data_IF_849177897336
#
_entry.id   IF_849177897336
#
_cell.length_a   1.000
_cell.length_b   1.000
_cell.length_c   1.000
_cell.angle_alpha   90.00
_cell.angle_beta   90.00
_cell.angle_gamma   90.00
#
_symmetry.space_group_name_H-M   'P 1'
#
loop_
_entity.id
_entity.type
_entity.pdbx_description
1 polymer ?
#
# COMPACT_ATOMS: atom_id res chain seq x y z
N UNK A 1 -23.08 1.20 20.73
CA UNK A 1 -22.03 1.15 21.59
C UNK A 1 -20.71 -0.51 20.66
N UNK A 2 -21.64 -1.36 20.60
CA UNK A 2 -20.73 -2.94 20.35
C UNK A 2 -20.36 -2.52 18.63
N UNK A 3 -20.73 -1.14 17.93
CA UNK A 3 -20.08 -0.74 16.77
C UNK A 3 -19.02 -0.25 16.73
N UNK A 4 -18.46 0.13 18.15
CA UNK A 4 -16.82 0.72 17.96
C UNK A 4 -15.63 0.49 17.80
N UNK A 5 -15.94 -1.08 17.91
CA UNK A 5 -14.91 -1.78 18.10
C UNK A 5 -14.37 -1.92 16.28
N UNK A 6 -15.76 -2.69 15.69
CA UNK A 6 -16.07 -3.07 14.30
C UNK A 6 -15.47 -1.76 13.48
N UNK A 7 -16.03 -0.14 14.20
CA UNK A 7 -15.89 0.74 13.36
C UNK A 7 -14.23 1.29 13.16
N UNK A 8 -13.61 1.08 14.54
CA UNK A 8 -11.96 1.18 14.75
C UNK A 8 -11.16 0.03 13.22
N UNK A 9 -11.61 -1.02 13.79
CA UNK A 9 -11.13 -2.04 12.35
C UNK A 9 -10.98 -1.83 11.32
N UNK A 10 -12.57 -1.13 10.70
CA UNK A 10 -12.92 -0.44 9.75
C UNK A 10 -11.91 0.66 9.42
N UNK A 11 -11.63 1.54 9.82
CA UNK A 11 -11.12 2.68 9.71
C UNK A 11 -9.51 2.43 9.50
N UNK A 12 -9.07 1.47 10.52
CA UNK A 12 -7.23 1.10 10.22
C UNK A 12 -7.36 0.23 8.69
N UNK A 13 -8.17 -0.59 8.41
CA UNK A 13 -8.64 -1.37 7.27
C UNK A 13 -8.05 -0.06 6.17
N UNK A 14 -9.02 0.63 6.23
CA UNK A 14 -9.62 1.86 5.27
C UNK A 14 -8.07 2.57 4.65
N UNK A 15 -7.27 3.01 5.48
CA UNK A 15 -5.65 3.43 5.72
C UNK A 15 -4.54 2.30 4.73
N UNK A 16 -5.24 1.26 3.99
CA UNK A 16 -4.46 0.50 3.61
C UNK A 16 -5.44 -0.13 2.57
N UNK A 17 -6.04 0.29 1.09
CA UNK A 17 -6.45 -0.58 0.49
C UNK A 17 -6.00 -0.96 -1.30
N UNK A 18 -6.54 -1.90 -1.49
CA UNK A 18 -6.27 -2.44 -2.84
C UNK A 18 -6.82 -2.40 -3.66
N UNK A 19 -7.53 -1.64 -4.73
CA UNK A 19 -8.48 -1.49 -5.51
C UNK A 19 -8.03 -1.85 -6.95
N UNK A 20 -9.59 -2.37 -8.03
CA UNK A 20 -9.12 -2.30 -9.16
C UNK A 20 -9.41 -1.80 -10.08
N UNK A 21 -8.88 -1.26 -10.94
CA UNK A 21 -8.65 -0.22 -11.90
C UNK A 21 -9.59 -0.76 -13.12
N UNK A 22 -10.26 0.29 -13.58
CA UNK A 22 -11.03 -0.29 -14.73
C UNK A 22 -10.17 -0.71 -16.24
N UNK A 23 -10.11 -1.53 -16.49
CA UNK A 23 -9.17 -2.44 -17.58
C UNK A 23 -10.24 -2.72 -19.06
N UNK A 24 -10.16 -2.26 -19.91
CA UNK A 24 -11.15 -2.51 -20.77
C UNK A 24 -10.05 -3.48 -22.37
N UNK A 25 -10.67 -4.51 -22.47
CA UNK A 25 -9.79 -5.32 -23.56
C UNK A 25 -10.13 -5.02 -24.77
N UNK A 26 -8.94 -5.06 -25.74
CA UNK A 26 -9.11 -4.92 -27.16
C UNK A 26 -8.36 -6.10 -27.78
N UNK A 27 -8.85 -6.88 -28.88
CA UNK A 27 -7.70 -7.76 -29.64
C UNK A 27 -6.33 -7.39 -30.13
N UNK A 28 -6.42 -5.62 -29.85
CA UNK A 28 -4.93 -4.99 -29.94
C UNK A 28 -4.33 -4.88 -28.60
N UNK A 29 -4.93 -4.79 -27.73
CA UNK A 29 -4.35 -5.05 -26.44
C UNK A 29 -5.30 -4.70 -25.22
N UNK A 30 -4.60 -3.87 -24.14
CA UNK A 30 -5.92 -3.42 -23.10
C UNK A 30 -5.40 -2.12 -22.35
N UNK A 31 -6.29 -1.39 -21.61
CA UNK A 31 -6.34 0.02 -21.63
C UNK A 31 -6.99 -0.23 -19.67
N UNK A 32 -6.04 0.73 -19.01
CA UNK A 32 -6.19 0.25 -17.27
C UNK A 32 -5.98 1.90 -17.59
N UNK A 33 -7.36 2.69 -16.70
CA UNK A 33 -7.53 3.60 -16.24
C UNK A 33 -7.65 4.03 -14.94
N UNK A 34 -6.77 5.14 -14.79
CA UNK A 34 -6.65 5.96 -12.91
C UNK A 34 -6.96 7.31 -13.08
N UNK A 35 -8.18 7.39 -12.72
CA UNK A 35 -8.43 9.09 -12.90
C UNK A 35 -8.67 9.75 -11.16
N UNK A 36 -7.93 10.74 -11.72
CA UNK A 36 -8.22 11.57 -10.11
C UNK A 36 -9.40 12.24 -9.55
N UNK A 37 -9.52 11.66 -8.19
CA UNK A 37 -10.80 11.70 -7.51
C UNK A 37 -11.60 10.75 -7.48
N UNK A 38 -11.73 10.08 -8.71
CA UNK A 38 -12.46 8.70 -8.93
C UNK A 38 -12.05 7.54 -8.48
N UNK A 39 -10.75 7.31 -8.71
CA UNK A 39 -10.11 6.20 -8.72
C UNK A 39 -8.95 6.40 -7.65
N UNK A 40 -7.95 7.33 -7.93
CA UNK A 40 -7.40 8.31 -7.08
C UNK A 40 -7.79 9.08 -5.93
N UNK A 41 -7.82 8.99 -4.62
CA UNK A 41 -8.79 9.20 -3.61
C UNK A 41 -8.12 10.27 -3.59
N UNK A 42 -7.58 11.50 -4.22
CA UNK A 42 -6.52 12.59 -3.39
C UNK A 42 -6.08 13.54 -5.00
N UNK A 43 -5.70 14.76 -5.02
CA UNK A 43 -5.18 15.48 -5.52
C UNK A 43 -4.02 15.50 -5.82
N UNK A 44 -3.57 15.31 -6.93
CA UNK A 44 -1.91 14.92 -7.32
C UNK A 44 -1.29 15.33 -7.41
N UNK A 45 -0.15 15.79 -6.90
CA UNK A 45 0.92 16.37 -7.06
C UNK A 45 2.28 15.80 -7.69
N UNK A 46 2.38 14.80 -7.55
CA UNK A 46 3.42 13.90 -8.38
C UNK A 46 3.54 12.64 -8.88
N UNK A 47 3.79 12.26 -10.02
CA UNK A 47 4.41 10.54 -10.18
C UNK A 47 5.48 10.33 -10.67
N UNK A 48 5.05 8.92 -9.98
CA UNK A 48 7.36 8.82 -10.52
C UNK A 48 7.46 7.42 -11.07
N UNK A 49 8.22 6.79 -11.48
CA UNK A 49 8.01 5.37 -12.71
C UNK A 49 9.49 5.27 -12.12
N UNK A 50 9.37 4.25 -11.47
CA UNK A 50 10.88 3.49 -10.91
C UNK A 50 11.10 2.33 -11.51
N UNK A 51 12.13 1.84 -12.14
CA UNK A 51 12.54 0.84 -12.63
C UNK A 51 13.44 0.38 -11.72
N UNK A 52 12.97 -1.43 -12.19
CA UNK A 52 14.10 -2.11 -10.61
C UNK A 52 14.49 -3.06 -10.93
N UNK A 53 15.54 -3.52 -10.49
CA UNK A 53 16.03 -4.35 -10.57
C UNK A 53 15.41 -5.79 -9.92
N UNK A 54 16.29 -6.58 -10.11
CA UNK A 54 15.74 -7.76 -8.42
C UNK A 54 16.05 -7.38 -7.08
N UNK A 55 15.03 -6.77 -6.09
CA UNK A 55 15.72 -6.60 -4.95
C UNK A 55 14.71 -7.75 -3.73
N UNK A 56 15.98 -7.78 -2.87
CA UNK A 56 15.64 -8.89 -1.79
C UNK A 56 15.70 -7.90 -0.72
N UNK A 57 15.03 -8.75 0.43
CA UNK A 57 14.56 -8.56 1.43
C UNK A 57 15.72 -7.54 2.20
N UNK A 58 17.33 -8.38 2.01
CA UNK A 58 18.18 -7.45 3.29
C UNK A 58 18.23 -6.15 2.42
N UNK A 59 17.68 -5.96 1.38
CA UNK A 59 18.36 -4.45 0.47
C UNK A 59 16.89 -4.24 0.34
N UNK A 60 16.14 -3.73 1.42
CA UNK A 60 14.70 -3.05 0.86
C UNK A 60 15.24 -1.28 0.11
N UNK A 61 13.96 -1.20 -0.60
CA UNK A 61 14.14 0.05 -1.25
C UNK A 61 12.64 0.83 -0.42
N UNK A 62 13.44 2.25 0.36
CA UNK A 62 12.40 2.96 1.24
C UNK A 62 11.39 3.73 0.05
N UNK A 63 9.90 3.37 0.38
CA UNK A 63 9.18 4.44 -0.61
C UNK A 63 8.95 5.78 0.29
N UNK A 64 9.19 5.92 1.25
CA UNK A 64 9.01 7.00 2.24
C UNK A 64 7.17 6.89 2.89
N UNK A 65 6.56 7.89 3.26
CA UNK A 65 5.38 8.29 3.92
C UNK A 65 4.34 8.32 2.51
N UNK A 66 2.88 8.00 3.06
CA UNK A 66 2.04 8.33 2.25
C UNK A 66 1.75 9.31 3.06
N UNK A 67 0.26 10.02 2.16
CA UNK A 67 -0.65 9.11 1.22
C UNK A 67 0.07 8.90 -0.14
N UNK A 68 -0.19 7.81 -0.70
CA UNK A 68 0.55 7.47 -2.34
C UNK A 68 -0.53 6.36 -2.66
N UNK A 69 -0.40 6.35 -4.09
CA UNK A 69 -0.52 4.97 -4.92
C UNK A 69 0.51 4.44 -5.63
N UNK A 70 0.21 3.20 -5.14
CA UNK A 70 1.26 2.20 -6.07
C UNK A 70 0.19 0.94 -6.71
N UNK A 71 0.92 1.12 -8.24
CA UNK A 71 0.77 0.16 -8.69
C UNK A 71 1.90 -0.49 -9.59
N UNK A 72 2.24 -1.42 -9.97
CA UNK A 72 2.94 -2.32 -10.79
C UNK A 72 2.67 -2.75 -11.75
N UNK A 73 3.27 -1.94 -12.73
CA UNK A 73 3.05 -1.54 -14.06
C UNK A 73 3.59 -3.12 -14.81
N UNK A 74 4.58 -3.35 -14.32
CA UNK A 74 5.07 -4.68 -15.15
C UNK A 74 6.29 -5.10 -14.47
N UNK A 75 5.98 -6.40 -13.87
CA UNK A 75 6.87 -7.64 -12.68
C UNK A 75 6.13 -7.65 -11.82
N UNK A 76 6.63 -8.35 -10.86
CA UNK A 76 5.73 -8.78 -9.82
C UNK A 76 6.74 -7.81 -8.64
N UNK A 77 6.14 -6.73 -7.42
CA UNK A 77 6.36 -6.20 -6.72
C UNK A 77 5.96 -6.46 -5.29
N UNK A 78 7.08 -6.68 -4.50
CA UNK A 78 6.74 -6.95 -2.98
C UNK A 78 6.97 -5.64 -1.95
N UNK A 79 5.67 -5.33 -1.49
CA UNK A 79 5.75 -4.20 -0.74
C UNK A 79 5.36 -4.09 1.08
N UNK A 80 6.35 -3.43 1.71
CA UNK A 80 5.98 -4.04 3.28
C UNK A 80 5.48 -2.80 3.92
N UNK A 81 4.18 -2.88 4.32
CA UNK A 81 3.37 -1.42 4.54
C UNK A 81 3.53 -1.29 6.40
N UNK A 82 4.18 -0.17 6.96
CA UNK A 82 3.86 -0.11 8.52
C UNK A 82 2.91 1.03 8.95
N UNK A 83 2.42 0.84 9.59
CA UNK A 83 1.02 1.77 9.94
C UNK A 83 1.26 2.28 11.30
N UNK A 84 1.81 3.68 12.01
CA UNK A 84 2.33 3.80 13.27
C UNK A 84 0.69 3.41 14.11
N UNK A 85 -0.12 4.41 13.86
CA UNK A 85 -1.21 4.40 14.46
C UNK A 85 -1.59 3.44 15.09
N UNK A 86 -2.08 2.49 13.94
CA UNK A 86 -2.63 0.75 14.30
C UNK A 86 -2.01 0.37 15.81
N UNK A 87 -0.35 0.41 15.48
CA UNK A 87 0.60 -0.16 16.49
C UNK A 87 -0.05 0.71 18.11
N UNK A 88 -0.10 1.61 17.65
CA UNK A 88 -0.34 3.04 19.20
C UNK A 88 -2.26 2.29 19.17
N UNK A 89 -2.62 2.15 18.88
CA UNK A 89 -4.35 1.76 19.01
C UNK A 89 -4.30 0.50 20.03
N UNK A 90 -3.73 -0.45 19.12
CA UNK A 90 -3.65 -2.05 19.59
C UNK A 90 -2.94 -2.13 20.87
N UNK A 91 -1.72 -1.34 21.31
CA UNK A 91 -1.33 -1.31 22.50
C UNK A 91 -2.19 -0.54 23.69
N UNK A 92 -3.04 0.52 23.10
CA UNK A 92 -4.00 1.15 23.95
C UNK A 92 -4.68 0.11 24.40
N UNK A 93 -5.44 -0.51 23.77
CA UNK A 93 -6.72 -1.61 23.94
C UNK A 93 -6.44 -2.59 24.48
N UNK A 94 -5.51 -2.86 24.58
CA UNK A 94 -4.67 -4.73 25.57
C UNK A 94 -3.65 -4.34 26.05
N UNK A 95 -4.13 -3.33 27.39
CA UNK A 95 -3.19 -3.14 28.48
C UNK A 95 -2.64 -4.12 29.55
N UNK A 96 -2.63 -5.34 29.33
CA UNK A 96 -2.74 -6.62 29.89
C UNK A 96 -1.63 -7.48 29.18
N UNK A 97 -1.80 -6.98 28.09
CA UNK A 97 -0.25 -7.68 27.61
C UNK A 97 0.17 -6.86 26.01
N UNK A 98 0.68 -6.15 26.77
CA UNK A 98 1.26 -4.82 26.36
C UNK A 98 2.91 -5.33 25.54
N UNK A 99 3.15 -5.98 26.67
CA UNK A 99 4.67 -6.69 26.53
C UNK A 99 5.04 -7.97 25.15
N UNK A 100 3.33 -8.62 24.89
CA UNK A 100 3.26 -9.22 24.01
C UNK A 100 3.07 -9.30 22.70
N UNK A 101 2.20 -7.66 22.63
CA UNK A 101 2.06 -6.76 21.60
C UNK A 101 3.10 -6.07 20.91
N UNK A 102 4.45 -5.74 21.89
CA UNK A 102 5.34 -5.39 21.40
C UNK A 102 6.07 -5.89 20.18
N UNK A 103 5.86 -7.37 20.43
CA UNK A 103 6.99 -8.01 19.54
C UNK A 103 6.19 -8.58 18.42
N UNK A 104 4.66 -8.52 18.07
CA UNK A 104 4.52 -8.79 17.48
C UNK A 104 4.30 -8.10 15.95
N UNK A 105 4.38 -6.90 16.23
CA UNK A 105 4.70 -5.82 15.23
C UNK A 105 3.02 -5.99 14.44
N UNK A 106 1.67 -5.62 14.93
CA UNK A 106 0.69 -5.88 14.39
C UNK A 106 0.43 -5.14 13.20
N UNK A 107 1.14 -4.23 12.73
CA UNK A 107 0.73 -2.78 12.07
C UNK A 107 1.52 -3.00 10.87
N UNK A 108 2.35 -4.05 10.76
CA UNK A 108 3.31 -4.32 9.89
C UNK A 108 2.60 -5.42 8.57
N UNK A 109 2.12 -4.94 7.34
CA UNK A 109 1.75 -5.83 6.32
C UNK A 109 2.64 -5.96 5.00
N UNK A 110 2.18 -7.54 4.27
CA UNK A 110 3.20 -7.24 3.35
C UNK A 110 1.97 -7.50 2.06
N UNK A 111 2.13 -7.32 1.08
CA UNK A 111 1.39 -7.04 -0.12
C UNK A 111 2.07 -7.18 -1.05
N UNK A 112 1.87 -8.50 -2.36
CA UNK A 112 2.32 -8.20 -3.60
C UNK A 112 1.01 -7.73 -5.03
N UNK A 113 2.12 -7.02 -5.30
CA UNK A 113 1.30 -6.38 -6.51
C UNK A 113 1.93 -6.88 -7.79
N UNK A 114 1.41 -7.57 -9.04
CA UNK A 114 1.68 -8.11 -9.58
C UNK A 114 0.58 -8.08 -11.13
N UNK A 115 0.04 -7.32 -10.95
CA UNK A 115 -1.46 -6.75 -12.05
C UNK A 115 -1.28 -5.64 -12.51
N UNK A 116 -1.12 -4.80 -13.46
CA UNK A 116 -1.19 -3.89 -13.80
C UNK A 116 -2.39 -2.72 -13.63
N UNK A 117 -3.37 -3.12 -13.26
CA UNK A 117 -4.48 -3.17 -12.60
C UNK A 117 -5.25 -3.01 -11.25
N UNK A 118 -4.02 -3.08 -10.86
CA UNK A 118 -4.29 -3.69 -9.27
C UNK A 118 -3.42 -2.27 -8.79
N UNK A 119 -3.94 -1.04 -8.01
CA UNK A 119 -3.82 -0.28 -7.17
C UNK A 119 -3.60 -0.46 -5.38
N UNK A 120 -2.12 -0.58 -5.11
CA UNK A 120 -2.35 -0.06 -3.77
C UNK A 120 -2.45 1.32 -3.04
N UNK A 121 -3.50 1.60 -2.44
CA UNK A 121 -3.61 2.92 -1.95
C UNK A 121 -2.65 2.86 -0.28
N UNK A 122 -2.28 3.71 -0.06
CA UNK A 122 -1.63 4.32 1.19
C UNK A 122 -2.23 5.09 1.96
N UNK A 123 -2.57 5.79 2.64
CA UNK A 123 -3.46 6.90 3.22
C UNK A 123 -2.92 7.58 4.24
N UNK A 124 -3.05 8.53 5.38
CA UNK A 124 -2.02 8.99 6.39
C UNK A 124 -1.12 8.40 7.18
N UNK A 125 -0.26 7.92 7.70
CA UNK A 125 0.33 7.74 8.42
C UNK A 125 0.65 6.19 8.24
N UNK A 126 0.85 5.62 6.83
CA UNK A 126 1.95 4.33 6.75
C UNK A 126 3.07 5.29 6.05
N UNK A 127 3.85 4.08 6.25
CA UNK A 127 5.83 3.72 5.76
C UNK A 127 5.44 2.94 4.85
N UNK A 128 6.02 2.51 3.84
CA UNK A 128 6.43 1.70 2.90
C UNK A 128 7.78 1.75 2.22
N UNK A 129 7.85 -0.08 2.01
CA UNK A 129 8.93 -0.37 1.44
C UNK A 129 9.30 -1.45 0.37
N UNK A 130 9.94 -1.05 -0.58
CA UNK A 130 9.92 -2.45 -1.42
C UNK A 130 10.76 -3.57 -0.96
N UNK A 131 10.34 -4.39 -0.79
CA UNK A 131 11.33 -5.74 0.15
C UNK A 131 11.80 -6.53 -1.09
N UNK A 132 11.06 -6.88 -2.13
CA UNK A 132 11.36 -7.67 -3.18
C UNK A 132 10.75 -7.21 -4.05
N UNK A 133 11.33 -7.61 -5.69
CA UNK A 133 10.70 -7.68 -6.87
C UNK A 133 11.47 -8.29 -7.93
N UNK A 134 10.95 -8.40 -8.39
CA UNK A 134 11.38 -9.18 -10.01
C UNK A 134 12.15 -8.53 -10.96
N UNK A 135 12.92 -9.16 -11.74
CA UNK A 135 13.91 -8.01 -12.48
C UNK A 135 12.71 -7.60 -13.50
N UNK A 136 13.01 -6.25 -13.40
CA UNK A 136 12.68 -5.58 -15.24
C UNK A 136 11.31 -4.96 -14.75
N UNK A 137 10.81 -5.01 -13.27
CA UNK A 137 10.05 -4.50 -12.48
C UNK A 137 9.69 -2.79 -12.38
N UNK A 138 8.69 -2.43 -13.35
CA UNK A 138 8.31 -0.96 -12.99
C UNK A 138 7.28 -0.84 -12.07
N UNK A 139 7.34 0.33 -11.16
CA UNK A 139 6.48 0.93 -10.10
C UNK A 139 6.27 2.14 -10.35
N UNK A 140 5.11 1.99 -10.66
CA UNK A 140 4.27 3.80 -10.47
C UNK A 140 3.96 4.44 -8.90
N UNK A 141 4.23 5.36 -8.96
CA UNK A 141 4.03 6.15 -7.53
C UNK A 141 3.22 7.07 -7.83
N UNK A 142 2.06 7.64 -6.95
CA UNK A 142 1.12 8.90 -7.70
C UNK A 142 1.09 9.61 -5.96
N UNK A 143 1.90 10.61 -5.84
CA UNK A 143 1.67 10.81 -4.32
C UNK A 143 0.63 12.14 -4.47
N UNK A 144 0.06 12.40 -3.34
CA UNK A 144 -1.02 13.49 -3.00
C UNK A 144 -0.13 14.98 -2.95
N UNK A 145 -0.66 15.70 -3.45
CA UNK A 145 -0.91 16.92 -2.83
C UNK A 145 -0.58 17.62 -2.27
#
# INVERSE_FOLDING_TARGET
IQYRPLSCVLIYMKKIEIIELPKIYDPRGSLTVAEENTHIPFDIKKMEWIHLGAIQPETPIELGESPVMLIALTGEITIQVIHKDLSLEYIKSSKHNVKSIEFNQPSARTITLNHPNQALILKEGCRSRITHSTKHSLLLTIHQK
#
